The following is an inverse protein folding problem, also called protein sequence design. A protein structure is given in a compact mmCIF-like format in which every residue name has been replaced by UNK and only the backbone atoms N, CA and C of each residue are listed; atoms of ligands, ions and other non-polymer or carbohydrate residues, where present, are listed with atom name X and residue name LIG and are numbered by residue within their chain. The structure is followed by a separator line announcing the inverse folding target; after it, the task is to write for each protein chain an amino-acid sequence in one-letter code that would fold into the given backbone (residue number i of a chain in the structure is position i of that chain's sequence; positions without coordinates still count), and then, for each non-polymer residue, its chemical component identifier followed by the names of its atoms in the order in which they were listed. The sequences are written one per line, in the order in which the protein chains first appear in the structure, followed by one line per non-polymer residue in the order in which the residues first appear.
data_IF_949414991819
#
_entry.id   IF_949414991819
#
_cell.length_a   1.000
_cell.length_b   1.000
_cell.length_c   1.000
_cell.angle_alpha   90.00
_cell.angle_beta   90.00
_cell.angle_gamma   90.00
#
_symmetry.space_group_name_H-M   'P 1'
#
loop_
_entity.id
_entity.type
_entity.pdbx_description
1 polymer ?
#
# COMPACT_ATOMS: atom_id res chain seq x y z
N UNK A 1 75.45 43.65 -11.20
CA UNK A 1 74.53 43.28 -10.14
C UNK A 1 73.31 43.80 -10.67
N UNK A 2 72.43 42.86 -11.38
CA UNK A 2 71.39 43.59 -12.49
C UNK A 2 69.67 43.10 -11.45
N UNK A 3 69.23 43.61 -11.27
CA UNK A 3 67.90 43.29 -9.77
C UNK A 3 67.33 42.65 -10.87
N UNK A 4 66.80 41.73 -10.42
CA UNK A 4 65.77 41.05 -10.77
C UNK A 4 64.80 41.55 -10.99
N UNK A 5 63.82 41.71 -11.28
CA UNK A 5 62.31 42.41 -11.18
C UNK A 5 61.17 41.84 -10.96
N UNK A 6 60.77 42.46 -9.60
CA UNK A 6 59.45 41.73 -8.66
C UNK A 6 58.56 41.54 -9.11
N UNK A 7 58.15 41.63 -10.97
CA UNK A 7 56.91 41.00 -11.71
C UNK A 7 57.77 39.46 -12.47
N UNK A 8 59.03 38.92 -11.92
CA UNK A 8 58.78 37.93 -12.27
C UNK A 8 58.52 36.44 -11.41
N UNK A 9 58.76 37.15 -10.10
CA UNK A 9 58.30 36.00 -9.02
C UNK A 9 56.97 36.00 -8.82
N UNK A 10 56.51 37.07 -9.25
CA UNK A 10 54.53 36.96 -8.81
C UNK A 10 53.63 36.19 -10.21
N UNK A 11 54.84 36.07 -11.12
CA UNK A 11 54.31 35.52 -12.42
C UNK A 11 54.41 33.69 -12.43
N UNK A 12 55.54 33.68 -11.61
CA UNK A 12 55.99 31.86 -10.95
C UNK A 12 54.56 31.58 -9.74
N UNK A 13 54.69 32.45 -9.12
CA UNK A 13 53.65 32.17 -8.32
C UNK A 13 51.98 31.87 -8.32
N UNK A 14 51.47 32.85 -9.47
CA UNK A 14 50.59 32.56 -10.16
C UNK A 14 50.35 30.99 -11.49
N UNK A 15 51.53 30.52 -11.72
CA UNK A 15 51.74 29.47 -12.51
C UNK A 15 51.33 28.24 -11.84
N UNK A 16 52.02 28.41 -10.47
CA UNK A 16 52.06 27.22 -9.59
C UNK A 16 50.74 27.27 -8.92
N UNK A 17 49.31 28.25 -8.69
CA UNK A 17 48.20 28.16 -8.60
C UNK A 17 47.27 27.76 -9.30
N UNK A 18 47.73 27.74 -10.33
CA UNK A 18 46.84 26.87 -11.56
C UNK A 18 47.15 25.72 -12.02
N UNK A 19 47.55 24.58 -11.45
CA UNK A 19 48.24 23.78 -11.63
C UNK A 19 47.61 22.38 -10.42
N UNK A 20 46.64 23.66 -9.39
CA UNK A 20 45.77 22.72 -8.97
C UNK A 20 44.44 22.76 -9.23
N UNK A 21 43.89 22.27 -9.90
CA UNK A 21 42.42 22.46 -10.35
C UNK A 21 42.03 21.47 -10.58
N UNK A 22 42.55 19.97 -10.61
CA UNK A 22 41.45 19.09 -10.68
C UNK A 22 40.74 19.10 -9.73
N UNK A 23 39.22 19.75 -10.05
CA UNK A 23 38.00 19.29 -9.06
C UNK A 23 37.97 17.72 -8.88
N UNK A 24 38.36 17.29 -8.21
CA UNK A 24 37.92 15.89 -7.68
C UNK A 24 36.89 16.23 -7.16
N UNK A 25 35.72 16.08 -7.91
CA UNK A 25 34.23 15.71 -7.74
C UNK A 25 34.24 15.48 -6.31
N UNK A 26 33.73 16.21 -5.41
CA UNK A 26 34.26 15.88 -4.01
C UNK A 26 32.68 15.47 -4.37
N UNK A 27 32.19 14.18 -4.09
CA UNK A 27 31.51 13.02 -4.29
C UNK A 27 31.36 13.02 -2.90
N UNK A 28 30.46 14.40 -2.14
CA UNK A 28 29.96 14.19 -0.87
C UNK A 28 28.71 13.06 -0.74
N UNK A 29 29.06 11.89 -0.54
CA UNK A 29 27.86 11.04 -0.57
C UNK A 29 26.98 11.98 0.29
N UNK A 30 25.36 11.54 -0.17
CA UNK A 30 24.30 11.83 0.12
C UNK A 30 24.29 11.83 1.83
N UNK A 31 23.74 12.45 2.80
CA UNK A 31 23.55 12.33 3.64
C UNK A 31 22.35 11.99 4.42
N UNK A 32 21.15 12.23 3.77
CA UNK A 32 20.01 11.83 3.83
C UNK A 32 19.59 10.33 2.36
N UNK A 33 18.56 9.59 2.32
CA UNK A 33 18.04 8.97 1.62
C UNK A 33 17.45 9.96 0.52
N UNK A 34 17.48 9.38 -0.77
CA UNK A 34 16.89 10.44 -2.16
C UNK A 34 15.13 10.70 -1.73
N UNK A 35 14.66 11.32 -2.46
CA UNK A 35 13.37 11.65 -2.49
C UNK A 35 12.80 11.00 -3.10
N UNK A 36 11.94 10.15 -3.03
CA UNK A 36 11.04 9.23 -4.00
C UNK A 36 9.95 9.94 -4.70
N UNK A 37 9.97 9.83 -6.70
CA UNK A 37 8.96 10.66 -6.98
C UNK A 37 8.31 9.38 -7.15
N UNK A 38 6.69 9.22 -7.12
CA UNK A 38 5.98 8.49 -7.18
C UNK A 38 5.03 8.48 -8.55
N UNK A 39 5.08 8.41 -9.63
CA UNK A 39 4.06 8.86 -10.26
C UNK A 39 2.91 7.79 -11.16
N UNK A 40 2.04 8.00 -11.11
CA UNK A 40 0.56 7.02 -12.12
C UNK A 40 0.88 7.61 -13.60
N UNK A 41 0.25 6.54 -14.11
CA UNK A 41 -0.02 5.84 -15.41
C UNK A 41 -0.33 7.45 -16.39
N UNK A 42 -1.12 8.60 -15.61
CA UNK A 42 -1.52 9.33 -16.72
C UNK A 42 -0.76 10.89 -16.18
N UNK A 43 0.52 10.69 -15.72
CA UNK A 43 1.42 11.29 -15.44
C UNK A 43 0.87 12.37 -13.70
N UNK A 44 -0.10 11.69 -13.17
CA UNK A 44 0.23 12.52 -11.54
C UNK A 44 1.18 12.04 -10.72
N UNK A 45 2.05 12.81 -9.88
CA UNK A 45 3.24 12.60 -9.15
C UNK A 45 3.04 13.08 -8.06
N UNK A 46 4.16 12.60 -7.37
CA UNK A 46 4.17 12.98 -5.61
C UNK A 46 5.18 12.79 -5.31
N UNK A 47 6.25 13.70 -4.57
CA UNK A 47 7.13 13.78 -3.95
C UNK A 47 7.35 13.06 -2.33
N UNK A 48 7.77 12.21 -1.82
CA UNK A 48 7.80 11.74 -0.68
C UNK A 48 9.54 11.64 -0.74
N UNK A 49 9.66 12.51 1.15
CA UNK A 49 10.40 11.92 1.95
C UNK A 49 10.43 10.83 2.58
N UNK A 50 11.80 10.13 2.68
CA UNK A 50 12.11 9.22 4.13
C UNK A 50 11.25 9.66 5.06
N UNK A 51 10.56 8.60 5.64
CA UNK A 51 9.80 8.58 7.35
C UNK A 51 11.00 8.31 8.17
N UNK A 52 11.26 7.08 7.66
CA UNK A 52 12.39 5.71 8.62
C UNK A 52 13.50 5.94 8.06
N UNK A 53 14.77 5.44 8.49
CA UNK A 53 16.00 5.01 7.04
C UNK A 53 16.87 5.02 8.59
N UNK A 54 17.89 3.96 7.66
CA UNK A 54 19.69 3.73 8.41
C UNK A 54 20.53 4.08 7.08
N UNK A 55 21.32 5.05 7.34
CA UNK A 55 21.35 5.64 6.20
C UNK A 55 22.94 5.79 6.33
N UNK A 56 23.97 4.96 5.63
CA UNK A 56 25.56 4.93 5.80
C UNK A 56 25.78 5.90 4.09
N UNK A 57 26.89 6.94 4.95
CA UNK A 57 26.77 7.84 3.88
C UNK A 57 28.93 8.22 4.47
N UNK A 58 29.30 8.98 3.37
CA UNK A 58 31.03 8.92 3.53
C UNK A 58 31.06 10.71 3.98
N UNK A 59 31.50 11.19 4.52
CA UNK A 59 32.10 12.48 4.99
C UNK A 59 33.56 12.61 5.06
N UNK A 60 34.06 12.83 3.63
CA UNK A 60 35.90 13.14 3.76
C UNK A 60 36.09 11.70 3.79
N UNK A 61 36.86 11.11 4.51
CA UNK A 61 37.65 9.76 5.03
C UNK A 61 36.87 8.59 5.76
N UNK A 62 35.68 9.53 6.41
CA UNK A 62 35.28 8.74 7.36
C UNK A 62 33.39 8.20 6.91
N UNK A 63 33.59 7.26 7.00
CA UNK A 63 32.41 6.33 7.03
C UNK A 63 31.43 7.14 8.01
N UNK A 64 29.67 7.32 8.19
CA UNK A 64 28.98 8.09 8.74
C UNK A 64 27.88 7.30 8.81
N UNK A 65 26.89 7.43 9.54
CA UNK A 65 25.37 6.79 9.60
C UNK A 65 24.78 7.29 10.49
N UNK A 66 23.18 8.10 9.28
CA UNK A 66 22.16 8.93 9.84
C UNK A 66 21.13 7.74 10.03
N UNK A 67 20.20 7.92 11.08
CA UNK A 67 19.05 7.13 11.60
C UNK A 67 17.60 8.30 11.51
N UNK A 68 17.27 7.70 11.13
CA UNK A 68 15.64 8.21 11.44
C UNK A 68 14.51 7.50 11.88
N UNK A 69 13.95 7.47 13.35
CA UNK A 69 12.65 6.54 13.34
C UNK A 69 11.75 7.47 13.17
N UNK A 70 10.94 7.26 12.08
CA UNK A 70 9.72 7.72 11.50
C UNK A 70 8.42 7.26 12.11
N UNK A 71 7.23 7.54 12.17
CA UNK A 71 5.75 6.70 12.90
C UNK A 71 5.70 5.29 11.93
N UNK A 72 4.51 4.96 12.54
CA UNK A 72 4.38 3.73 11.78
C UNK A 72 3.49 4.36 10.71
N UNK A 73 3.23 3.57 9.17
CA UNK A 73 2.28 3.97 8.20
C UNK A 73 1.27 4.21 8.82
N UNK A 74 0.52 3.67 9.55
CA UNK A 74 -0.85 3.59 10.07
C UNK A 74 -1.17 4.35 11.40
N UNK A 75 -0.06 4.91 11.44
CA UNK A 75 -0.16 5.95 12.88
C UNK A 75 -1.29 7.06 12.28
N UNK A 76 -2.61 7.35 13.23
CA UNK A 76 -3.62 7.98 12.65
C UNK A 76 -3.04 9.52 12.67
N UNK A 77 -1.44 9.82 13.56
CA UNK A 77 -1.80 11.45 13.19
C UNK A 77 -1.11 11.72 12.28
N UNK A 78 -0.26 10.95 11.24
CA UNK A 78 0.11 10.77 9.75
C UNK A 78 -1.37 11.20 9.30
N UNK A 79 -2.63 10.71 9.14
CA UNK A 79 -3.32 10.84 7.90
C UNK A 79 -3.29 11.80 7.43
N UNK A 80 -3.53 13.21 8.09
CA UNK A 80 -3.38 14.22 7.58
C UNK A 80 -2.37 14.71 6.40
N UNK A 81 -0.86 14.24 7.09
CA UNK A 81 0.37 14.75 6.12
C UNK A 81 0.58 13.72 5.38
N UNK A 82 -0.22 12.82 5.33
CA UNK A 82 0.96 11.26 4.18
C UNK A 82 0.33 11.62 3.04
N UNK A 83 1.36 12.12 1.92
CA UNK A 83 1.40 12.44 0.50
C UNK A 83 0.12 11.76 -0.22
N UNK A 84 -0.69 12.16 -1.36
CA UNK A 84 -1.54 11.45 -1.67
C UNK A 84 -1.31 11.62 -3.16
N UNK A 85 -1.77 10.31 -4.01
CA UNK A 85 -1.08 10.06 -5.67
C UNK A 85 -2.76 10.31 -5.65
N UNK A 86 -3.06 10.96 -6.37
CA UNK A 86 -4.40 11.40 -6.90
C UNK A 86 -4.47 10.17 -8.30
N UNK A 87 -5.44 8.77 -8.44
CA UNK A 87 -5.88 8.14 -9.45
C UNK A 87 -6.69 8.75 -10.62
N UNK A 88 -6.31 8.65 -11.63
CA UNK A 88 -7.64 8.76 -12.51
C UNK A 88 -8.99 7.77 -12.39
N UNK A 89 -9.56 7.83 -12.18
CA UNK A 89 -10.86 7.07 -12.46
C UNK A 89 -10.92 6.82 -14.02
N UNK A 90 -10.86 7.17 -15.02
CA UNK A 90 -10.68 6.85 -16.16
C UNK A 90 -9.36 5.84 -16.55
N UNK A 91 -9.06 5.62 -16.22
CA UNK A 91 -7.54 3.91 -16.47
C UNK A 91 -8.66 2.76 -16.11
N UNK A 92 -8.89 2.23 -17.46
CA UNK A 92 -8.89 0.91 -17.47
C UNK A 92 -9.93 0.48 -16.89
N UNK A 93 -10.65 -0.30 -18.06
CA UNK A 93 -11.80 -2.08 -17.47
C UNK A 93 -10.86 -2.95 -16.68
N UNK A 94 -9.67 -2.64 -16.68
CA UNK A 94 -8.70 -4.03 -16.19
C UNK A 94 -7.94 -3.87 -15.00
N UNK A 95 -9.05 -3.00 -14.00
CA UNK A 95 -8.81 -2.37 -12.40
C UNK A 95 -7.19 -2.51 -11.97
N UNK A 96 -6.42 -2.50 -12.87
CA UNK A 96 -4.84 -2.20 -12.27
C UNK A 96 -4.26 -1.07 -12.61
N UNK A 97 -3.62 -0.69 -11.51
CA UNK A 97 -2.97 0.65 -11.74
C UNK A 97 -1.46 0.54 -11.11
N UNK A 98 -0.93 0.75 -12.84
CA UNK A 98 0.80 1.00 -12.54
C UNK A 98 1.23 2.67 -12.08
N UNK A 99 2.24 2.12 -11.14
CA UNK A 99 2.92 3.27 -10.56
C UNK A 99 4.25 3.49 -11.06
N UNK A 100 5.31 4.35 -11.15
CA UNK A 100 6.47 4.31 -11.53
C UNK A 100 7.08 5.17 -10.28
N UNK A 101 8.09 3.96 -9.17
CA UNK A 101 9.03 4.88 -8.71
C UNK A 101 10.39 5.20 -8.69
N UNK A 102 11.01 6.67 -8.87
CA UNK A 102 11.82 7.21 -9.26
C UNK A 102 12.28 7.75 -8.02
N UNK A 103 13.99 7.10 -7.93
CA UNK A 103 14.66 7.67 -6.56
C UNK A 103 15.63 8.94 -7.16
N UNK A 104 15.93 9.08 -8.90
CA UNK A 104 16.44 9.66 -9.07
C UNK A 104 17.73 9.23 -9.76
N UNK A 105 19.45 9.37 -9.29
CA UNK A 105 20.40 9.06 -9.68
C UNK A 105 20.55 7.82 -8.78
N UNK A 106 19.94 7.59 -7.73
CA UNK A 106 20.68 7.06 -6.51
C UNK A 106 19.59 5.81 -6.50
N UNK A 107 18.90 5.25 -7.33
CA UNK A 107 18.38 3.82 -7.22
C UNK A 107 18.84 2.77 -6.17
N UNK A 108 18.01 2.29 -5.95
CA UNK A 108 18.00 1.16 -4.36
C UNK A 108 18.27 -0.17 -5.53
N UNK A 109 19.34 -1.11 -4.65
CA UNK A 109 19.08 -2.66 -5.81
C UNK A 109 17.81 -3.32 -5.49
N UNK A 110 17.33 -2.67 -4.11
CA UNK A 110 15.92 -3.72 -3.85
C UNK A 110 14.43 -2.49 -3.29
N UNK A 111 13.68 -3.15 -3.84
CA UNK A 111 12.27 -2.30 -3.37
C UNK A 111 11.55 -2.96 -3.35
N UNK A 112 10.23 -3.02 -2.42
CA UNK A 112 8.98 -3.74 -2.15
C UNK A 112 7.90 -2.64 -1.60
N UNK A 113 6.78 -3.07 -1.62
CA UNK A 113 5.97 -2.07 -0.98
C UNK A 113 4.82 -2.77 -0.24
N UNK A 114 4.33 -2.34 1.07
CA UNK A 114 3.39 -3.02 2.02
C UNK A 114 2.41 -1.83 1.74
N UNK A 115 0.99 -2.87 1.66
CA UNK A 115 -0.01 -1.98 1.60
C UNK A 115 -1.25 -2.21 2.40
N UNK A 116 -2.17 -1.31 2.42
CA UNK A 116 -3.25 -1.57 3.81
C UNK A 116 -4.27 -0.93 3.11
N UNK A 117 -5.67 -1.02 3.22
CA UNK A 117 -6.80 -0.68 3.24
C UNK A 117 -6.59 0.58 3.75
N UNK A 118 -7.65 2.30 3.10
CA UNK A 118 -7.31 3.30 4.05
C UNK A 118 -8.00 3.08 5.43
N UNK A 119 -8.99 2.10 5.32
CA UNK A 119 -9.85 1.89 6.44
C UNK A 119 -8.83 1.72 8.18
N UNK A 120 -7.82 1.10 7.88
CA UNK A 120 -6.64 0.85 8.44
C UNK A 120 -6.25 2.15 9.12
N UNK A 121 -6.17 3.16 9.29
CA UNK A 121 -6.04 4.41 9.79
C UNK A 121 -6.16 4.25 11.67
N UNK A 122 -5.27 4.70 12.15
CA UNK A 122 -5.13 4.00 13.61
C UNK A 122 -5.16 2.85 14.33
N UNK A 123 -4.70 1.78 13.25
CA UNK A 123 -4.59 0.09 13.26
C UNK A 123 -3.66 -0.05 12.99
N UNK A 124 -2.28 0.02 13.91
CA UNK A 124 -1.02 0.18 13.64
C UNK A 124 -0.51 -1.64 13.37
N UNK A 125 -1.19 -2.46 14.03
CA UNK A 125 -1.07 -3.82 14.39
C UNK A 125 -1.87 -4.77 13.25
N UNK A 126 -2.38 -4.01 12.26
CA UNK A 126 -2.92 -4.75 10.77
C UNK A 126 -2.02 -5.26 10.36
N UNK A 127 -2.13 -6.35 9.49
CA UNK A 127 -0.91 -7.19 8.93
C UNK A 127 -0.87 -6.36 7.32
N UNK A 128 0.41 -5.67 6.70
CA UNK A 128 0.18 -5.66 5.37
C UNK A 128 0.33 -6.94 4.30
N UNK A 129 0.01 -6.47 2.98
CA UNK A 129 0.01 -6.74 1.85
C UNK A 129 1.27 -6.79 1.61
N UNK A 130 2.39 -7.40 0.50
CA UNK A 130 3.32 -7.22 0.61
C UNK A 130 3.12 -7.13 -1.26
N UNK A 131 3.52 -6.41 -1.63
CA UNK A 131 3.92 -6.01 -3.55
C UNK A 131 4.93 -5.84 -3.84
N UNK A 132 5.58 -7.16 -5.12
CA UNK A 132 6.72 -6.40 -5.41
C UNK A 132 7.01 -5.76 -6.82
N UNK A 133 7.94 -4.53 -6.31
CA UNK A 133 8.11 -3.98 -7.61
C UNK A 133 9.34 -5.10 -8.31
N UNK A 134 9.10 -4.08 -9.66
CA UNK A 134 9.78 -4.60 -10.87
C UNK A 134 10.98 -3.43 -11.45
N UNK A 135 12.18 -3.76 -11.19
CA UNK A 135 13.07 -2.71 -11.71
C UNK A 135 13.09 -3.03 -13.06
N UNK A 136 13.29 -1.62 -13.53
CA UNK A 136 13.38 -1.40 -15.17
C UNK A 136 14.80 -0.91 -15.50
N UNK A 137 14.96 -0.95 -16.77
CA UNK A 137 16.24 -0.15 -17.09
C UNK A 137 17.03 0.71 -17.05
N UNK A 138 15.84 1.58 -16.71
CA UNK A 138 16.10 3.13 -16.73
C UNK A 138 16.25 3.34 -15.29
N UNK A 139 16.32 2.30 -14.27
CA UNK A 139 16.58 2.61 -13.00
C UNK A 139 15.58 2.75 -12.28
N UNK A 140 14.64 3.32 -12.50
CA UNK A 140 13.21 2.97 -11.41
C UNK A 140 12.49 1.80 -11.56
N UNK A 141 11.39 1.60 -10.59
CA UNK A 141 10.40 0.47 -10.32
C UNK A 141 9.18 0.91 -10.66
N UNK A 142 8.69 -0.34 -11.50
CA UNK A 142 7.36 -0.38 -11.79
C UNK A 142 6.55 -1.08 -10.74
N UNK A 143 5.21 -0.62 -10.19
CA UNK A 143 4.21 -1.78 -9.56
C UNK A 143 3.58 -1.70 -9.99
N UNK A 144 2.13 -2.36 -10.16
CA UNK A 144 0.94 -2.44 -10.54
C UNK A 144 0.58 -2.91 -9.03
N UNK A 145 -0.90 -1.85 -8.72
CA UNK A 145 -1.49 -1.61 -7.68
C UNK A 145 -2.80 -2.08 -7.38
N UNK A 146 -3.62 -2.84 -6.97
CA UNK A 146 -5.15 -2.96 -6.91
C UNK A 146 -5.62 -1.75 -6.82
N UNK A 147 -6.94 -1.48 -7.68
CA UNK A 147 -7.71 -0.07 -7.43
C UNK A 147 -8.30 -0.21 -6.32
N UNK A 148 -7.61 -0.13 -5.18
CA UNK A 148 -8.39 0.81 -3.96
C UNK A 148 -7.66 1.64 -3.39
N UNK A 149 -8.30 2.96 -2.57
CA UNK A 149 -7.82 3.80 -1.56
C UNK A 149 -7.20 2.84 -1.08
N UNK A 150 -5.79 3.43 -0.74
CA UNK A 150 -4.75 2.54 0.26
C UNK A 150 -3.62 3.15 0.67
N UNK A 151 -3.40 3.14 1.56
CA UNK A 151 -1.90 3.22 2.02
C UNK A 151 -1.04 2.22 2.12
N UNK A 152 0.02 2.97 1.61
CA UNK A 152 1.73 2.17 0.85
C UNK A 152 2.34 2.75 1.73
N UNK A 153 3.42 1.79 1.68
CA UNK A 153 4.78 2.29 2.57
C UNK A 153 5.85 1.46 1.54
N UNK A 154 6.83 1.99 1.04
CA UNK A 154 7.61 1.63 0.20
C UNK A 154 9.17 1.60 0.87
N UNK A 155 9.44 0.12 0.87
CA UNK A 155 10.49 -0.23 1.38
C UNK A 155 11.99 -0.29 0.21
N UNK A 156 12.71 0.68 0.70
CA UNK A 156 13.93 0.58 -0.36
C UNK A 156 15.50 0.08 0.47
N UNK A 157 15.94 -0.25 -0.39
CA UNK A 157 17.31 -0.79 0.26
C UNK A 157 18.57 -0.73 -1.06
N UNK A 158 19.75 0.20 -0.50
CA UNK A 158 21.03 -0.06 -1.14
C UNK A 158 21.81 -0.55 -0.21
N UNK A 159 22.78 -1.47 -1.67
CA UNK A 159 23.87 -2.19 -0.84
C UNK A 159 25.30 -1.72 -1.44
N UNK A 160 26.15 -0.60 -1.05
CA UNK A 160 27.14 -0.03 -1.34
C UNK A 160 28.19 -0.52 -0.43
N UNK A 161 29.07 -1.46 -1.17
CA UNK A 161 30.02 -1.87 -0.76
C UNK A 161 30.19 -3.00 0.02
N UNK A 162 29.06 -3.31 0.38
CA UNK A 162 28.49 -4.45 1.21
C UNK A 162 28.45 -3.66 2.52
N UNK A 163 27.64 -2.87 2.41
CA UNK A 163 26.98 -1.57 3.65
C UNK A 163 26.01 -1.46 3.11
N UNK A 164 24.52 -1.96 3.80
CA UNK A 164 23.57 -2.00 3.71
C UNK A 164 23.09 -0.39 4.23
N UNK A 165 22.13 0.28 3.36
CA UNK A 165 21.02 1.28 3.99
C UNK A 165 20.14 1.26 3.62
N UNK A 166 19.08 1.55 4.36
CA UNK A 166 17.79 0.87 4.04
C UNK A 166 16.80 2.48 4.26
N UNK A 167 15.53 3.05 3.66
CA UNK A 167 14.72 3.95 3.95
C UNK A 167 13.31 3.54 3.27
N UNK A 168 12.24 3.80 4.40
CA UNK A 168 10.52 3.79 4.19
C UNK A 168 10.38 5.11 4.10
N UNK A 169 9.45 5.17 2.51
CA UNK A 169 8.59 5.80 2.37
C UNK A 169 6.90 5.68 2.29
N UNK A 170 6.49 7.03 2.55
CA UNK A 170 4.21 6.93 3.09
C UNK A 170 3.91 7.43 1.89
N UNK A 171 2.91 6.80 1.31
CA UNK A 171 1.82 7.73 0.58
C UNK A 171 0.93 6.99 0.45
N UNK A 172 -0.64 7.79 0.17
CA UNK A 172 -1.75 6.95 0.24
C UNK A 172 -2.11 7.72 -1.83
N UNK A 173 -3.14 6.27 -1.91
CA UNK A 173 -3.87 7.03 -3.32
C UNK A 173 -5.17 6.93 -2.89
N UNK A 174 -5.64 7.86 -3.51
CA UNK A 174 -7.31 8.55 -4.18
C UNK A 174 -7.40 8.46 -5.13
N UNK A 175 -8.72 7.83 -5.68
CA UNK A 175 -9.29 8.45 -6.57
C UNK A 175 -9.64 9.53 -7.18
N UNK A 176 -9.34 9.66 -8.30
CA UNK A 176 -9.49 11.37 -8.78
C UNK A 176 -10.98 12.01 -8.79
N UNK A 177 -11.25 12.72 -8.10
CA UNK A 177 -12.60 13.29 -7.77
C UNK A 177 -13.36 12.42 -6.64
N UNK A 178 -12.66 11.90 -5.95
CA UNK A 178 -13.41 10.81 -4.89
C UNK A 178 -13.46 12.45 -3.73
N UNK A 179 -14.49 12.41 -3.37
CA UNK A 179 -14.44 13.30 -1.92
C UNK A 179 -14.33 12.52 -0.56
N UNK A 180 -13.88 12.95 0.11
CA UNK A 180 -13.80 12.47 1.67
C UNK A 180 -15.12 11.66 2.05
N UNK A 181 -14.54 10.08 2.00
CA UNK A 181 -15.49 8.72 2.09
C UNK A 181 -15.94 9.70 3.81
N UNK A 182 -17.58 9.39 3.50
CA UNK A 182 -18.58 9.35 5.38
C UNK A 182 -18.02 7.82 5.47
N UNK A 183 -17.68 7.46 6.96
CA UNK A 183 -17.48 6.04 7.06
C UNK A 183 -18.25 6.03 8.51
N UNK A 184 -19.15 4.82 8.81
CA UNK A 184 -20.23 4.24 9.56
C UNK A 184 -19.24 3.12 10.14
N UNK A 185 -18.71 2.33 11.40
CA UNK A 185 -18.15 1.53 11.95
C UNK A 185 -19.42 0.84 12.61
N UNK A 186 -19.43 -0.40 12.35
CA UNK A 186 -20.33 -1.27 13.84
C UNK A 186 -19.45 -2.73 13.88
N UNK A 187 -19.43 -3.03 15.27
CA UNK A 187 -18.81 -4.35 15.90
C UNK A 187 -20.11 -5.63 16.51
N UNK A 188 -19.39 -6.40 15.58
CA UNK A 188 -20.37 -7.41 16.06
C UNK A 188 -19.47 -8.72 17.24
N UNK A 189 -19.84 -9.35 18.39
CA UNK A 189 -19.10 -10.58 18.89
C UNK A 189 -18.95 -11.25 18.57
N UNK A 190 -17.66 -11.80 18.04
CA UNK A 190 -17.03 -13.09 17.60
C UNK A 190 -17.43 -14.31 18.15
N UNK A 191 -17.44 -14.49 19.34
CA UNK A 191 -17.75 -15.50 20.08
C UNK A 191 -18.96 -16.80 19.63
N UNK A 192 -19.96 -16.66 18.54
CA UNK A 192 -20.69 -17.96 18.53
C UNK A 192 -20.40 -17.71 16.50
N UNK A 193 -19.54 -16.85 15.88
CA UNK A 193 -19.81 -16.74 14.37
C UNK A 193 -19.05 -17.55 13.86
N UNK A 194 -19.40 -18.81 13.10
CA UNK A 194 -18.61 -19.36 11.94
C UNK A 194 -18.65 -19.30 10.77
N UNK A 195 -19.00 -18.70 10.58
CA UNK A 195 -19.65 -17.92 8.98
C UNK A 195 -19.53 -16.46 8.67
N UNK A 196 -19.20 -15.53 7.73
CA UNK A 196 -19.47 -14.65 7.22
C UNK A 196 -20.42 -14.59 5.97
N UNK A 197 -21.55 -14.27 6.11
CA UNK A 197 -21.93 -14.06 3.95
C UNK A 197 -22.50 -12.93 3.94
N UNK A 198 -22.09 -12.46 3.09
CA UNK A 198 -21.99 -11.16 2.14
C UNK A 198 -22.83 -11.06 1.48
N UNK A 199 -23.53 -10.07 1.30
CA UNK A 199 -24.25 -9.91 -0.42
C UNK A 199 -24.11 -8.36 -0.39
N UNK A 200 -23.15 -8.00 -1.86
CA UNK A 200 -22.80 -6.46 -1.80
C UNK A 200 -23.30 -6.30 -3.47
N UNK A 201 -23.85 -5.20 -3.71
CA UNK A 201 -24.05 -4.46 -5.18
C UNK A 201 -22.29 -4.15 -6.03
N UNK A 202 -21.96 -2.83 -5.07
CA UNK A 202 -20.87 -2.50 -6.09
C UNK A 202 -20.02 -1.56 -4.76
N UNK A 203 -18.88 -1.29 -6.38
CA UNK A 203 -17.51 -0.58 -4.79
C UNK A 203 -16.81 -1.79 -4.78
N UNK A 204 -16.54 -1.87 -3.17
CA UNK A 204 -15.77 -2.85 -2.64
C UNK A 204 -16.19 -3.65 -1.38
N UNK A 205 -15.77 -5.08 -1.40
CA UNK A 205 -15.46 -5.94 -0.49
C UNK A 205 -14.09 -6.06 -0.05
N UNK A 206 -13.42 -5.51 1.35
CA UNK A 206 -12.74 -6.36 1.71
C UNK A 206 -12.10 -6.75 3.46
N UNK A 207 -12.03 -7.97 3.21
CA UNK A 207 -11.64 -8.53 4.25
C UNK A 207 -10.80 -9.22 4.82
N UNK A 208 -10.36 -8.63 6.14
CA UNK A 208 -8.92 -8.36 6.72
C UNK A 208 -8.93 -9.20 7.85
N UNK A 209 -7.42 -9.54 8.37
CA UNK A 209 -6.95 -10.11 9.30
C UNK A 209 -6.91 -8.77 10.15
N UNK A 210 -6.95 -8.80 11.80
CA UNK A 210 -6.85 -8.21 12.32
C UNK A 210 -6.21 -8.34 13.90
N UNK A 211 -4.88 -8.59 14.35
CA UNK A 211 -4.74 -8.63 15.58
C UNK A 211 -5.17 -7.82 16.80
N UNK A 212 -5.55 -6.74 16.89
CA UNK A 212 -6.15 -5.59 17.64
C UNK A 212 -6.96 -5.80 18.05
N UNK A 213 -8.14 -6.75 17.61
CA UNK A 213 -9.64 -6.52 17.39
C UNK A 213 -9.60 -8.02 18.51
N UNK A 214 -10.87 -7.83 19.20
CA UNK A 214 -11.33 -8.98 19.58
C UNK A 214 -13.33 -9.61 19.46
N UNK A 215 -13.36 -8.76 18.31
CA UNK A 215 -14.94 -8.39 17.88
C UNK A 215 -14.81 -8.31 15.93
N UNK A 216 -15.60 -9.04 15.78
CA UNK A 216 -15.58 -8.56 13.80
C UNK A 216 -16.12 -7.31 13.77
N UNK A 217 -15.66 -6.27 13.67
CA UNK A 217 -15.55 -4.66 13.04
C UNK A 217 -15.99 -4.55 11.08
N UNK A 218 -16.94 -4.03 11.26
CA UNK A 218 -17.47 -3.32 9.69
C UNK A 218 -17.58 -2.13 9.73
N UNK A 219 -16.64 -1.64 8.60
CA UNK A 219 -16.40 -0.23 8.13
C UNK A 219 -17.53 -0.33 7.09
N UNK A 220 -18.67 0.64 7.06
CA UNK A 220 -19.12 1.20 6.13
C UNK A 220 -18.98 2.32 5.48
N UNK A 221 -17.92 2.34 3.96
CA UNK A 221 -17.49 4.32 3.86
C UNK A 221 -19.13 4.17 2.44
N UNK A 222 -18.91 6.04 2.14
CA UNK A 222 -19.74 6.37 0.84
C UNK A 222 -19.49 7.58 0.66
N UNK A 223 -19.78 7.75 -0.72
CA UNK A 223 -19.31 9.28 -1.08
C UNK A 223 -20.29 10.69 -0.80
N UNK A 224 -21.06 10.01 0.38
CA UNK A 224 -22.17 10.88 0.54
C UNK A 224 -22.73 10.18 2.25
N UNK A 225 -23.43 11.08 3.01
CA UNK A 225 -23.72 10.29 4.35
C UNK A 225 -24.89 9.58 3.88
N UNK A 226 -25.18 8.50 4.40
CA UNK A 226 -26.25 7.42 3.90
C UNK A 226 -27.48 7.43 5.00
N UNK A 227 -28.44 7.56 4.18
CA UNK A 227 -29.88 7.38 5.41
C UNK A 227 -29.87 6.05 5.33
N UNK A 228 -30.87 6.03 7.05
CA UNK A 228 -31.01 4.71 8.00
C UNK A 228 -31.13 3.47 6.53
N UNK A 229 -31.77 3.48 5.94
CA UNK A 229 -32.75 2.71 4.90
C UNK A 229 -31.62 2.09 3.91
N UNK A 230 -30.43 3.17 3.43
CA UNK A 230 -29.14 2.92 2.74
C UNK A 230 -28.03 2.19 3.15
N UNK A 231 -28.34 2.25 4.73
CA UNK A 231 -26.88 1.42 5.46
C UNK A 231 -26.68 -0.17 5.50
N UNK A 232 -25.95 -0.80 5.53
CA UNK A 232 -25.90 -1.83 5.39
C UNK A 232 -26.66 -2.48 6.64
N UNK A 233 -27.12 -3.88 6.30
CA UNK A 233 -28.20 -4.60 7.50
C UNK A 233 -27.33 -5.53 7.78
N UNK A 234 -27.49 -5.95 9.45
CA UNK A 234 -26.26 -7.00 10.02
C UNK A 234 -27.41 -7.67 10.71
N UNK A 235 -27.63 -9.01 10.71
CA UNK A 235 -28.43 -10.04 11.19
C UNK A 235 -26.91 -11.25 11.49
N UNK A 236 -27.33 -11.52 12.46
CA UNK A 236 -27.00 -13.10 13.81
C UNK A 236 -27.87 -14.31 13.23
N UNK A 237 -27.64 -15.35 12.77
CA UNK A 237 -28.61 -16.41 12.33
C UNK A 237 -27.50 -17.82 12.71
N UNK A 238 -27.92 -18.54 13.73
CA UNK A 238 -27.14 -19.84 13.77
C UNK A 238 -25.77 -19.77 13.32
N UNK A 239 -24.80 -18.93 13.69
CA UNK A 239 -23.71 -18.66 13.41
C UNK A 239 -23.12 -18.22 12.12
N UNK A 240 -23.68 -17.44 11.61
CA UNK A 240 -23.97 -17.00 10.08
C UNK A 240 -23.90 -15.57 10.75
N UNK A 241 -23.11 -14.44 10.25
CA UNK A 241 -22.65 -13.37 10.56
C UNK A 241 -23.76 -12.92 8.95
N UNK A 242 -24.59 -12.49 8.37
CA UNK A 242 -25.61 -11.93 7.34
C UNK A 242 -25.09 -10.25 6.92
N UNK A 243 -24.39 -10.07 6.17
CA UNK A 243 -23.99 -8.88 6.13
C UNK A 243 -24.64 -8.38 4.26
N UNK A 244 -25.52 -7.11 4.98
CA UNK A 244 -26.49 -7.03 3.38
C UNK A 244 -26.62 -6.22 2.83
N UNK A 245 -26.74 -5.62 1.64
CA UNK A 245 -26.64 -4.11 0.59
C UNK A 245 -28.01 -4.74 -0.65
N UNK A 246 -27.55 -5.59 -1.11
CA UNK A 246 -28.25 -6.59 -1.72
C UNK A 246 -29.88 -6.19 -2.40
N UNK A 247 -30.65 -5.98 -1.07
CA UNK A 247 -31.99 -5.91 -0.99
C UNK A 247 -32.54 -4.29 -1.57
N UNK A 248 -31.19 -3.38 -1.02
CA UNK A 248 -31.76 -2.05 -0.83
C UNK A 248 -31.44 -1.37 -2.60
N UNK A 249 -32.90 -1.69 -3.06
CA UNK A 249 -32.52 -1.31 -4.74
C UNK A 249 -32.64 0.12 -5.32
N UNK A 250 -32.04 1.32 -4.01
CA UNK A 250 -32.15 2.42 -4.32
C UNK A 250 -31.12 3.35 -4.26
N UNK A 251 -29.82 2.63 -3.56
CA UNK A 251 -28.74 3.41 -3.58
C UNK A 251 -28.03 3.78 -5.45
N UNK A 252 -27.97 4.78 -5.26
CA UNK A 252 -27.23 5.45 -6.24
C UNK A 252 -25.91 6.09 -6.00
N UNK A 253 -24.86 4.82 -6.61
CA UNK A 253 -23.53 5.14 -5.91
C UNK A 253 -22.51 4.03 -5.43
N UNK A 254 -21.27 4.10 -5.59
CA UNK A 254 -20.60 3.02 -4.89
C UNK A 254 -20.35 3.15 -3.02
N UNK A 255 -20.40 1.53 -2.51
CA UNK A 255 -20.07 1.92 -1.06
C UNK A 255 -19.17 0.98 -1.21
N UNK A 256 -18.42 1.18 -0.15
CA UNK A 256 -17.45 0.23 0.04
C UNK A 256 -17.13 -0.20 1.60
N UNK A 257 -17.18 -1.52 2.07
CA UNK A 257 -17.14 -2.35 3.45
C UNK A 257 -15.46 -2.90 3.36
N UNK A 258 -15.32 -2.58 4.48
CA UNK A 258 -14.24 -3.35 5.10
C UNK A 258 -14.47 -4.23 6.23
N UNK A 259 -14.28 -5.61 6.19
CA UNK A 259 -14.49 -6.93 7.70
C UNK A 259 -13.23 -7.00 8.13
N UNK A 260 -12.76 -6.58 9.20
CA UNK A 260 -12.01 -6.77 9.91
C UNK A 260 -12.23 -8.04 11.08
N UNK A 261 -11.41 -9.13 10.81
CA UNK A 261 -11.93 -10.76 11.26
C UNK A 261 -10.84 -10.43 12.40
N UNK A 262 -10.80 -10.67 13.52
CA UNK A 262 -9.89 -11.09 15.12
C UNK A 262 -9.12 -12.11 14.58
N UNK A 263 -8.07 -11.93 14.21
CA UNK A 263 -7.04 -13.10 13.98
C UNK A 263 -6.96 -14.52 14.32
N UNK A 264 -7.26 -14.12 16.03
CA UNK A 264 -7.53 -15.73 16.57
C UNK A 264 -8.90 -16.45 16.23
N UNK A 265 -10.00 -15.72 15.60
CA UNK A 265 -10.85 -16.72 15.09
C UNK A 265 -10.54 -17.45 13.77
N UNK A 266 -9.33 -17.24 13.37
CA UNK A 266 -8.75 -18.15 12.44
C UNK A 266 -7.86 -19.10 12.65
N UNK A 267 -7.38 -18.67 13.54
CA UNK A 267 -5.62 -19.22 14.50
C UNK A 267 -6.68 -20.72 14.96
N UNK A 268 -8.03 -20.03 15.81
CA UNK A 268 -8.48 -21.13 16.48
C UNK A 268 -9.06 -22.05 15.64
N UNK A 269 -9.37 -21.97 14.25
CA UNK A 269 -10.28 -22.73 13.17
C UNK A 269 -11.91 -22.16 13.59
N UNK A 270 -11.89 -21.47 14.39
CA UNK A 270 -13.47 -20.76 14.38
C UNK A 270 -14.34 -20.35 13.24
N UNK A 271 -13.74 -19.85 12.62
CA UNK A 271 -14.21 -18.80 11.07
C UNK A 271 -14.01 -20.15 9.97
N UNK A 272 -14.78 -20.89 9.94
CA UNK A 272 -14.80 -21.77 9.07
C UNK A 272 -14.77 -21.43 7.62
N UNK A 273 -16.15 -20.40 7.27
CA UNK A 273 -16.21 -20.00 5.72
C UNK A 273 -16.82 -18.48 5.53
N UNK A 274 -15.96 -17.88 4.53
CA UNK A 274 -16.49 -16.75 3.86
C UNK A 274 -16.99 -17.29 3.00
N UNK A 275 -18.20 -16.53 2.74
CA UNK A 275 -19.40 -16.35 1.43
C UNK A 275 -19.74 -15.19 1.12
N UNK A 276 -19.38 -14.83 -0.16
CA UNK A 276 -19.10 -13.44 -0.94
C UNK A 276 -20.26 -13.20 -2.18
N UNK A 277 -21.49 -12.96 -2.11
CA UNK A 277 -22.11 -13.05 -3.61
C UNK A 277 -21.95 -10.93 -3.65
N UNK A 278 -21.58 -10.97 -5.10
CA UNK A 278 -21.47 -9.49 -5.07
C UNK A 278 -21.45 -9.14 -6.66
N UNK A 279 -22.65 -7.97 -6.80
CA UNK A 279 -23.10 -8.01 -8.62
C UNK A 279 -22.25 -6.90 -9.40
N UNK A 280 -21.22 -6.12 -8.87
CA UNK A 280 -20.54 -5.30 -9.27
C UNK A 280 -19.14 -4.53 -8.33
N UNK A 281 -18.99 -5.23 -6.95
CA UNK A 281 -18.12 -4.87 -6.14
C UNK A 281 -16.55 -5.54 -6.72
N UNK A 282 -15.39 -4.99 -6.20
CA UNK A 282 -14.19 -5.79 -5.99
C UNK A 282 -14.05 -6.48 -4.81
N UNK A 283 -14.03 -7.58 -4.52
CA UNK A 283 -13.81 -8.42 -3.06
C UNK A 283 -12.47 -8.68 -3.06
N UNK A 284 -12.18 -8.76 -2.37
CA UNK A 284 -10.24 -8.47 -1.86
C UNK A 284 -10.65 -9.59 -0.32
N UNK A 285 -9.80 -10.79 -0.28
CA UNK A 285 -10.09 -11.59 0.86
C UNK A 285 -8.39 -11.72 1.23
N UNK A 286 -8.31 -11.00 2.63
CA UNK A 286 -6.71 -10.80 2.76
C UNK A 286 -6.27 -12.62 3.27
N UNK A 287 -5.31 -12.91 3.15
CA UNK A 287 -5.20 -13.99 3.58
C UNK A 287 -5.70 -15.02 4.64
N UNK A 288 -5.54 -16.59 4.40
CA UNK A 288 -5.86 -17.61 5.65
C UNK A 288 -6.83 -17.15 6.09
N UNK A 289 -7.88 -16.46 5.69
CA UNK A 289 -9.40 -15.79 6.35
C UNK A 289 -10.11 -16.80 6.96
N UNK A 290 -10.23 -18.35 6.51
CA UNK A 290 -10.97 -19.17 6.70
C UNK A 290 -10.37 -20.62 6.16
N UNK A 291 -11.34 -21.82 6.52
CA UNK A 291 -10.98 -22.68 5.79
C UNK A 291 -11.66 -22.80 4.40
N UNK A 292 -12.92 -22.43 4.37
CA UNK A 292 -13.07 -22.25 3.06
C UNK A 292 -13.82 -20.84 2.72
N UNK A 293 -13.29 -20.87 1.25
CA UNK A 293 -13.79 -19.06 0.39
C UNK A 293 -14.88 -19.65 -0.26
N UNK A 294 -15.66 -18.93 -0.79
CA UNK A 294 -16.52 -18.94 -1.68
C UNK A 294 -17.10 -17.52 -2.15
N UNK A 295 -16.60 -17.05 -3.09
CA UNK A 295 -16.58 -15.66 -3.88
C UNK A 295 -17.45 -15.56 -5.38
N UNK A 296 -18.66 -14.98 -5.33
CA UNK A 296 -19.45 -14.93 -6.79
C UNK A 296 -19.73 -13.74 -6.88
N UNK A 297 -18.86 -13.34 -8.40
CA UNK A 297 -19.46 -11.86 -8.78
C UNK A 297 -20.12 -11.68 -10.29
N UNK A 298 -20.66 -10.96 -10.27
CA UNK A 298 -21.21 -10.85 -11.95
C UNK A 298 -20.34 -10.14 -12.89
N UNK A 299 -19.54 -8.82 -12.29
CA UNK A 299 -18.83 -7.83 -13.34
C UNK A 299 -17.73 -7.32 -12.35
N UNK A 300 -17.34 -8.06 -10.92
CA UNK A 300 -16.71 -7.21 -10.06
C UNK A 300 -14.93 -8.63 -10.50
N UNK A 301 -14.02 -7.69 -9.81
CA UNK A 301 -12.90 -8.48 -9.52
C UNK A 301 -12.81 -9.51 -8.25
N UNK A 302 -12.22 -10.03 -8.27
CA UNK A 302 -11.70 -11.05 -7.28
C UNK A 302 -10.47 -11.32 -6.82
N UNK A 303 -9.73 -10.79 -5.50
CA UNK A 303 -8.55 -10.79 -5.31
C UNK A 303 -8.00 -11.40 -3.82
N UNK A 304 -7.79 -12.98 -3.97
CA UNK A 304 -7.62 -13.44 -2.70
C UNK A 304 -6.13 -14.04 -2.55
N UNK A 305 -5.89 -13.34 -1.34
CA UNK A 305 -4.22 -13.82 -0.94
C UNK A 305 -4.05 -14.63 0.53
N UNK A 306 -3.30 -15.91 0.00
CA UNK A 306 -3.67 -16.79 1.01
C UNK A 306 -3.85 -18.11 1.29
N UNK A 307 -3.76 -18.72 2.46
CA UNK A 307 -3.82 -20.23 2.53
C UNK A 307 -5.73 -20.54 2.73
N UNK A 308 -6.62 -21.42 2.56
CA UNK A 308 -7.55 -21.84 2.29
C UNK A 308 -7.51 -23.83 2.15
N UNK A 309 -8.42 -24.03 2.69
CA UNK A 309 -8.46 -25.74 2.59
C UNK A 309 -9.55 -25.51 1.17
N UNK A 310 -10.63 -24.84 0.72
CA UNK A 310 -11.29 -25.08 -0.08
C UNK A 310 -11.82 -23.38 -0.88
N UNK A 311 -11.06 -23.40 -2.22
CA UNK A 311 -11.81 -22.08 -2.87
C UNK A 311 -12.43 -22.08 -4.08
N UNK A 312 -13.47 -21.65 -3.96
CA UNK A 312 -14.20 -21.00 -5.27
C UNK A 312 -14.38 -20.08 -5.42
N UNK A 313 -14.10 -19.43 -6.81
CA UNK A 313 -14.47 -18.27 -7.26
C UNK A 313 -15.09 -18.46 -8.52
N UNK A 314 -16.72 -17.83 -8.67
CA UNK A 314 -16.99 -17.50 -9.69
C UNK A 314 -17.48 -15.97 -10.42
N UNK A 315 -16.95 -15.87 -11.55
CA UNK A 315 -16.99 -14.41 -12.26
C UNK A 315 -17.51 -14.26 -13.81
N UNK A 316 -18.79 -13.60 -13.86
CA UNK A 316 -19.20 -13.83 -15.63
C UNK A 316 -18.43 -12.90 -16.40
N UNK A 317 -17.80 -11.66 -16.00
CA UNK A 317 -16.77 -10.77 -16.74
C UNK A 317 -15.77 -10.04 -15.74
N UNK A 318 -15.34 -10.31 -14.93
CA UNK A 318 -14.68 -9.88 -13.72
C UNK A 318 -12.90 -10.69 -14.36
N UNK A 319 -11.80 -9.92 -13.47
CA UNK A 319 -10.71 -10.84 -13.30
C UNK A 319 -10.75 -11.07 -12.19
N UNK A 320 -9.62 -12.51 -12.29
CA UNK A 320 -9.95 -13.68 -10.81
C UNK A 320 -8.05 -13.24 -10.67
N UNK A 321 -7.73 -12.85 -9.61
CA UNK A 321 -6.38 -12.15 -9.42
C UNK A 321 -5.90 -13.80 -7.82
N UNK A 322 -5.67 -14.48 -7.60
CA UNK A 322 -5.17 -15.40 -6.92
C UNK A 322 -3.37 -15.61 -6.31
N UNK A 323 -2.99 -15.00 -5.44
CA UNK A 323 -1.76 -14.58 -5.17
C UNK A 323 -1.54 -14.92 -3.92
N UNK A 324 -0.66 -16.29 -3.91
CA UNK A 324 0.34 -16.83 -2.32
C UNK A 324 -0.45 -18.24 -2.24
N UNK A 325 -0.50 -18.59 -1.22
CA UNK A 325 -1.53 -19.70 -1.07
C UNK A 325 -1.03 -21.36 -1.03
N UNK A 326 -1.76 -22.28 -0.30
CA UNK A 326 -1.75 -23.60 -0.47
C UNK A 326 -3.34 -23.48 -0.04
N UNK A 327 -3.53 -24.65 -1.55
CA UNK A 327 -5.51 -24.79 -1.15
C UNK A 327 -5.32 -26.34 -1.54
N UNK A 328 -6.04 -27.32 -0.86
CA UNK A 328 -6.60 -28.51 -0.87
C UNK A 328 -7.68 -28.81 -2.64
N UNK A 329 -8.28 -27.70 -2.45
CA UNK A 329 -9.37 -27.78 -3.22
C UNK A 329 -10.08 -26.81 -3.99
N UNK A 330 -9.20 -26.36 -5.41
CA UNK A 330 -9.81 -24.97 -5.81
C UNK A 330 -10.95 -25.31 -7.03
N UNK A 331 -12.27 -24.53 -7.44
CA UNK A 331 -12.63 -24.37 -8.49
C UNK A 331 -12.75 -22.86 -8.91
N UNK A 332 -12.47 -22.50 -10.00
CA UNK A 332 -12.04 -21.37 -10.88
C UNK A 332 -12.66 -20.91 -12.05
#
# INVERSE_FOLDING_TARGET
MKKLSPLLLSLVLVLSLAACGEKSADTASRQTPPVLTVTNQTGGSVELKSGSYDWTYTQGLQGMTAIACGAHPLDETCRDTTPVLEMSAAVSADYFYTVTLDFGDDAPDSVSLRCWDSTCWGSTSVPSETVTAQRQDDGTYTVTLIPSIGIFAVDAIWDRDGQESDAAYTFCTRAEGTKELFSEEQTVGSGAITKLDISWLGGSVDIQLDDAVDVITLVEQSERPLAENEKLTLRVDSGTLRVGFMEKKQFDGEKYLTVRVPASMVESGQLEEIDVEAMSALVNVASSAAQKIDVSTMSGGVCINGDCEKLSVETTSGYVNISGGYWNEADI
#
